data_IF_615419352693
#
_entry.id   IF_615419352693
#
_cell.length_a   1.000
_cell.length_b   1.000
_cell.length_c   1.000
_cell.angle_alpha   90.00
_cell.angle_beta   90.00
_cell.angle_gamma   90.00
#
_symmetry.space_group_name_H-M   'P 1'
#
loop_
_entity.id
_entity.type
_entity.pdbx_description
1 polymer ?
#
# COMPACT_ATOMS: atom_id res chain seq x y z
N UNK A 1 14.00 34.07 -8.77
CA UNK A 1 13.51 33.69 -7.71
C UNK A 1 11.79 34.59 -7.82
N UNK A 2 11.18 33.81 -7.76
CA UNK A 2 10.03 33.46 -7.17
C UNK A 2 9.30 33.63 -7.89
N UNK A 3 7.56 32.90 -8.46
CA UNK A 3 6.81 32.64 -7.40
C UNK A 3 5.83 31.51 -8.14
N UNK A 4 6.01 30.20 -8.75
CA UNK A 4 5.54 29.36 -9.05
C UNK A 4 5.18 28.00 -8.53
N UNK A 5 6.35 27.77 -7.60
CA UNK A 5 6.16 26.53 -6.94
C UNK A 5 5.71 26.71 -5.60
N UNK A 6 5.02 27.08 -5.31
CA UNK A 6 4.32 27.41 -4.09
C UNK A 6 2.84 27.85 -3.95
N UNK A 7 2.07 26.78 -4.33
CA UNK A 7 0.80 26.38 -4.14
C UNK A 7 0.49 25.26 -3.84
N UNK A 8 1.28 24.80 -2.71
CA UNK A 8 0.62 23.80 -2.00
C UNK A 8 -0.57 23.82 -1.87
N UNK A 9 -1.37 23.67 -2.15
CA UNK A 9 -3.15 23.46 -1.68
C UNK A 9 -3.74 22.22 -1.68
N UNK A 10 -3.76 21.17 -0.32
CA UNK A 10 -4.05 21.64 0.49
C UNK A 10 -5.57 22.28 0.11
N UNK A 11 -5.93 20.91 -0.64
CA UNK A 11 -7.46 20.68 -0.77
C UNK A 11 -7.91 19.81 0.41
N UNK A 12 -8.37 20.66 1.15
CA UNK A 12 -9.48 19.90 2.43
C UNK A 12 -10.28 18.92 1.50
N UNK A 13 -10.44 17.93 1.62
CA UNK A 13 -11.62 16.80 2.48
C UNK A 13 -12.26 16.67 3.67
N UNK A 14 -12.95 17.05 4.18
CA UNK A 14 -14.10 16.94 4.61
C UNK A 14 -14.21 15.93 5.46
N UNK A 15 -13.98 15.71 6.68
CA UNK A 15 -14.70 14.71 7.49
C UNK A 15 -16.19 14.45 6.80
N UNK A 16 -16.57 13.28 6.34
CA UNK A 16 -17.72 12.51 6.41
C UNK A 16 -17.75 11.52 7.52
N UNK A 17 -18.50 12.17 8.58
CA UNK A 17 -18.56 11.01 9.53
C UNK A 17 -20.19 10.23 9.11
N UNK A 18 -19.32 9.48 8.62
CA UNK A 18 -20.07 8.16 8.12
C UNK A 18 -19.73 7.06 8.87
N UNK A 19 -21.03 6.60 10.32
CA UNK A 19 -20.80 5.65 11.08
C UNK A 19 -20.70 4.33 10.02
N UNK A 20 -19.91 4.25 9.27
CA UNK A 20 -19.47 2.85 8.56
C UNK A 20 -18.45 2.64 8.78
N UNK A 21 -17.58 1.02 9.17
CA UNK A 21 -16.41 1.25 9.71
C UNK A 21 -15.42 1.50 8.37
N UNK A 22 -14.62 2.50 8.57
CA UNK A 22 -13.85 2.86 7.49
C UNK A 22 -12.87 2.15 7.07
N UNK A 23 -12.65 1.01 5.99
CA UNK A 23 -11.49 -0.10 5.71
C UNK A 23 -10.09 0.67 5.83
N UNK A 24 -9.09 0.70 6.32
CA UNK A 24 -8.12 1.35 6.53
C UNK A 24 -7.46 0.97 5.21
N UNK A 25 -7.08 -0.43 4.51
CA UNK A 25 -6.92 -0.68 3.55
C UNK A 25 -7.82 -0.57 2.25
N UNK A 26 -7.46 -0.10 1.32
CA UNK A 26 -8.90 -0.27 -0.04
C UNK A 26 -8.58 -0.91 -0.68
N UNK A 27 -9.50 -0.82 -2.13
CA UNK A 27 -9.09 -1.17 -3.02
C UNK A 27 -8.67 -0.16 -4.13
N UNK A 28 -8.46 0.69 -3.56
CA UNK A 28 -8.15 2.08 -4.66
C UNK A 28 -7.10 1.63 -4.07
N UNK A 29 -6.28 1.70 -2.99
CA UNK A 29 -4.78 1.58 -2.30
C UNK A 29 -3.94 0.76 -3.01
N UNK A 30 -4.96 -0.34 -3.21
CA UNK A 30 -4.35 -1.80 -3.90
C UNK A 30 -3.97 -1.61 -5.46
N UNK A 31 -5.09 -0.68 -6.16
CA UNK A 31 -5.34 -0.14 -7.71
C UNK A 31 -3.68 0.40 -8.05
N UNK A 32 -3.56 0.93 -7.06
CA UNK A 32 -2.24 1.38 -7.53
C UNK A 32 -0.98 1.47 -7.98
N UNK A 33 -0.78 0.26 -6.43
CA UNK A 33 0.27 -0.65 -6.73
C UNK A 33 0.22 -1.45 -8.00
N UNK A 34 2.01 -1.57 -8.72
CA UNK A 34 1.91 -2.04 -9.83
C UNK A 34 3.42 -2.82 -9.64
N UNK A 35 3.81 -4.07 -10.47
CA UNK A 35 4.90 -4.55 -11.02
C UNK A 35 6.16 -3.95 -10.56
N UNK A 36 7.23 -3.87 -10.08
CA UNK A 36 8.10 -3.12 -10.75
C UNK A 36 8.29 -2.21 -9.46
N UNK A 37 6.93 -1.75 -8.74
CA UNK A 37 7.80 -0.74 -7.92
C UNK A 37 8.63 -1.23 -6.68
N UNK A 38 8.86 -0.42 -5.90
CA UNK A 38 9.82 -0.26 -4.52
C UNK A 38 9.22 -0.99 -3.88
N UNK A 39 9.24 -1.22 -2.42
CA UNK A 39 8.55 -1.12 -1.17
C UNK A 39 8.51 0.23 -0.45
N UNK A 40 9.22 1.03 -0.53
CA UNK A 40 8.94 2.11 0.02
C UNK A 40 8.21 3.20 -0.77
N UNK A 41 7.88 2.73 -2.05
CA UNK A 41 6.46 3.01 -2.75
C UNK A 41 5.28 2.80 -2.86
N UNK A 42 5.12 1.22 -2.25
CA UNK A 42 3.78 0.82 -1.70
C UNK A 42 3.59 1.25 -0.27
N UNK A 43 4.99 1.04 0.71
CA UNK A 43 4.02 1.93 1.81
C UNK A 43 3.79 3.66 1.44
N UNK A 44 4.24 3.95 0.41
CA UNK A 44 3.47 5.91 0.15
C UNK A 44 2.28 5.37 0.23
N UNK A 45 1.76 4.41 -0.32
CA UNK A 45 0.82 4.53 -1.53
C UNK A 45 -0.80 3.91 -0.20
N UNK A 46 0.01 2.87 0.50
CA UNK A 46 -0.73 2.43 1.65
C UNK A 46 -0.92 2.99 2.84
N UNK A 47 0.40 3.87 3.53
CA UNK A 47 0.65 4.73 4.52
C UNK A 47 1.26 4.14 5.98
N UNK A 48 1.32 2.63 5.26
CA UNK A 48 2.52 2.04 6.32
C UNK A 48 3.10 0.72 5.92
N UNK A 49 3.85 0.24 6.87
CA UNK A 49 4.48 -0.71 5.94
C UNK A 49 4.15 -2.40 5.71
N UNK A 50 3.08 -2.47 6.49
CA UNK A 50 2.39 -3.63 6.79
C UNK A 50 3.30 -4.79 7.75
N UNK A 51 2.48 -5.82 7.34
CA UNK A 51 3.23 -6.87 8.27
C UNK A 51 3.95 -7.89 7.34
N UNK A 52 5.18 -8.20 7.43
CA UNK A 52 6.09 -9.37 6.92
C UNK A 52 5.70 -10.57 7.44
N UNK A 53 4.74 -10.85 6.59
CA UNK A 53 4.33 -12.63 6.67
C UNK A 53 5.07 -13.73 6.24
N UNK A 54 5.78 -13.38 5.19
CA UNK A 54 7.19 -14.54 5.16
C UNK A 54 8.35 -13.73 4.61
N UNK A 55 9.79 -14.14 4.26
CA UNK A 55 10.78 -14.26 3.94
C UNK A 55 11.74 -15.31 3.85
N UNK A 56 12.08 -14.80 2.48
CA UNK A 56 12.72 -16.61 2.06
C UNK A 56 14.45 -15.96 1.15
N UNK A 57 15.41 -16.36 1.45
CA UNK A 57 16.26 -16.03 0.26
C UNK A 57 16.67 -17.19 -0.45
N UNK A 58 17.02 -17.53 -1.74
CA UNK A 58 17.87 -18.51 -2.55
C UNK A 58 18.12 -17.94 -3.90
N UNK A 59 19.31 -19.01 -3.72
CA UNK A 59 20.62 -18.28 -4.81
C UNK A 59 20.23 -17.02 -4.85
N UNK A 60 20.59 -16.26 -4.09
CA UNK A 60 20.88 -14.74 -3.69
C UNK A 60 19.49 -13.66 -3.73
N UNK A 61 18.09 -14.20 -4.41
CA UNK A 61 17.12 -13.77 -4.21
C UNK A 61 16.64 -13.71 -2.94
N UNK A 62 16.00 -12.80 -2.64
CA UNK A 62 15.65 -12.42 -1.68
C UNK A 62 13.59 -12.25 -2.14
N UNK A 63 12.73 -12.46 -1.36
CA UNK A 63 11.37 -12.92 -1.97
C UNK A 63 10.69 -12.73 -0.38
N UNK A 64 10.06 -11.65 -0.38
CA UNK A 64 9.47 -11.19 1.06
C UNK A 64 7.78 -10.73 0.36
N UNK A 65 7.03 -11.14 1.57
CA UNK A 65 5.51 -10.77 1.36
C UNK A 65 4.96 -10.44 2.32
N UNK A 66 4.17 -8.71 1.79
CA UNK A 66 3.93 -8.32 3.58
C UNK A 66 2.38 -8.36 2.73
N UNK A 67 2.12 -8.01 4.66
CA UNK A 67 0.28 -8.07 4.48
C UNK A 67 -0.44 -6.88 4.86
N UNK A 68 -1.18 -6.39 4.25
CA UNK A 68 -2.31 -5.31 4.99
C UNK A 68 -3.54 -5.68 5.37
N UNK A 69 -3.87 -6.11 6.63
CA UNK A 69 -5.23 -6.40 6.80
C UNK A 69 -6.28 -5.71 7.75
N UNK A 70 -7.16 -5.51 7.18
CA UNK A 70 -8.12 -4.83 7.70
C UNK A 70 -9.29 -5.65 8.92
N UNK A 71 -9.52 -5.04 9.92
CA UNK A 71 -10.15 -5.78 11.03
C UNK A 71 -11.44 -6.64 10.79
N UNK A 72 -11.67 -6.43 9.42
CA UNK A 72 -13.00 -7.08 8.75
C UNK A 72 -12.45 -8.60 8.56
N UNK A 73 -11.34 -8.41 8.20
CA UNK A 73 -10.54 -9.61 7.07
C UNK A 73 -10.06 -9.18 6.16
N UNK A 74 -10.83 -8.42 5.38
CA UNK A 74 -10.21 -7.77 4.01
C UNK A 74 -9.02 -7.09 4.16
N UNK A 75 -8.01 -7.72 3.31
CA UNK A 75 -6.77 -8.02 2.74
C UNK A 75 -6.31 -7.47 1.48
N UNK A 76 -5.08 -6.85 1.61
CA UNK A 76 -3.53 -7.43 0.48
C UNK A 76 -2.43 -7.90 0.92
N UNK A 77 -2.09 -8.53 0.04
CA UNK A 77 -0.87 -9.43 0.56
C UNK A 77 0.37 -9.05 -1.20
N UNK A 78 1.10 -8.55 -1.16
CA UNK A 78 2.11 -8.26 -2.14
C UNK A 78 3.59 -8.52 -1.75
N UNK A 79 3.91 -9.49 -3.16
CA UNK A 79 4.87 -10.14 -3.03
C UNK A 79 6.07 -9.52 -3.57
N UNK A 80 7.60 -9.00 -2.88
CA UNK A 80 8.80 -8.34 -3.42
C UNK A 80 9.92 -9.34 -3.62
N UNK A 81 10.45 -9.15 -4.76
CA UNK A 81 11.63 -9.93 -4.98
C UNK A 81 12.71 -9.18 -5.55
N UNK A 82 13.61 -9.07 -4.61
CA UNK A 82 15.05 -8.11 -4.60
C UNK A 82 14.35 -6.86 -4.41
N UNK A 83 13.30 -6.19 -3.29
CA UNK A 83 12.55 -5.53 -3.20
C UNK A 83 11.55 -4.52 -4.19
N UNK A 84 11.30 -5.30 -5.14
CA UNK A 84 10.23 -5.10 -6.36
C UNK A 84 9.65 -6.05 -6.22
N UNK A 85 7.71 -5.11 -6.16
CA UNK A 85 6.68 -6.11 -6.64
C UNK A 85 6.94 -6.86 -7.48
N UNK A 86 6.40 -7.96 -7.43
CA UNK A 86 6.61 -9.26 -8.17
C UNK A 86 4.95 -9.48 -8.54
N UNK A 87 4.46 -9.73 -7.32
CA UNK A 87 3.13 -10.72 -7.57
C UNK A 87 2.21 -9.81 -6.50
N UNK A 88 0.77 -9.53 -6.44
CA UNK A 88 -0.02 -8.61 -5.78
C UNK A 88 -1.17 -9.55 -5.54
N UNK A 89 -2.00 -9.72 -4.47
CA UNK A 89 -3.09 -10.80 -4.28
C UNK A 89 -4.14 -9.49 -3.33
N UNK A 90 -5.54 -9.83 -3.41
CA UNK A 90 -6.25 -9.10 -2.35
C UNK A 90 -7.58 -9.79 -2.67
N UNK A 91 -7.99 -9.78 -1.06
CA UNK A 91 -9.25 -10.52 -0.56
C UNK A 91 -10.41 -9.28 -0.25
N UNK A 92 -11.43 -9.29 -0.44
CA UNK A 92 -12.64 -8.25 0.36
C UNK A 92 -12.49 -6.71 -0.13
N UNK A 93 -11.22 -6.59 -0.42
CA UNK A 93 -11.25 -5.06 -0.42
C UNK A 93 -12.43 -4.56 -1.33
N UNK A 94 -12.44 -2.97 -0.35
CA UNK A 94 -13.58 -2.46 -1.49
C UNK A 94 -12.90 -0.84 -1.25
#
# INVERSE_FOLDING_TARGET
MNKTVLILVLILSLALVGCGATSKYTLEQFNQIKNGMSYDKVVEIVGDGGELSSETEMMGTKTSIYTWQNTSGSNMMITFQNGKVVSKAQAMLK
#
